data_IF_787791703120
#
_entry.id   IF_787791703120
#
_cell.length_a   1.000
_cell.length_b   1.000
_cell.length_c   1.000
_cell.angle_alpha   90.00
_cell.angle_beta   90.00
_cell.angle_gamma   90.00
#
_symmetry.space_group_name_H-M   'P 1'
#
loop_
_entity.id
_entity.type
_entity.pdbx_description
1 polymer ?
#
# COMPACT_ATOMS: atom_id res chain seq x y z
N UNK A 1 -43.25 3.35 62.99
CA UNK A 1 -42.47 2.79 62.82
C UNK A 1 -41.72 1.48 61.65
N UNK A 2 -41.12 2.11 60.37
CA UNK A 2 -40.76 1.07 59.30
C UNK A 2 -39.49 2.37 58.89
N UNK A 3 -38.34 2.09 59.93
CA UNK A 3 -36.70 2.62 58.71
C UNK A 3 -36.20 0.80 58.28
N UNK A 4 -35.73 1.79 57.19
CA UNK A 4 -35.02 0.66 56.40
C UNK A 4 -35.56 0.47 55.00
N UNK A 5 -34.86 1.47 53.95
CA UNK A 5 -35.44 0.43 52.07
C UNK A 5 -34.09 1.70 51.82
N UNK A 6 -33.02 2.22 52.58
CA UNK A 6 -32.10 3.17 51.58
C UNK A 6 -30.58 2.30 51.29
N UNK A 7 -29.92 1.14 52.00
CA UNK A 7 -28.90 0.63 52.30
C UNK A 7 -28.89 -0.64 51.16
N UNK A 8 -29.92 -0.85 50.49
CA UNK A 8 -29.79 -1.66 49.68
C UNK A 8 -29.91 -1.65 48.62
N UNK A 9 -30.16 -0.35 48.04
CA UNK A 9 -30.30 0.38 46.80
C UNK A 9 -28.95 0.70 46.28
N UNK A 10 -28.02 1.15 47.40
CA UNK A 10 -26.70 1.90 47.36
C UNK A 10 -25.89 0.49 47.19
N UNK A 11 -25.85 0.01 47.57
CA UNK A 11 -24.91 -1.92 47.46
C UNK A 11 -25.44 -2.01 46.36
N UNK A 12 -26.61 -1.75 45.48
CA UNK A 12 -27.37 -2.73 44.01
C UNK A 12 -26.25 -1.41 43.46
N UNK A 13 -26.14 -0.31 43.23
CA UNK A 13 -25.68 0.87 42.66
C UNK A 13 -23.87 0.56 42.25
N UNK A 14 -23.44 -0.07 43.64
CA UNK A 14 -22.15 -0.30 43.58
C UNK A 14 -21.77 -1.35 42.95
N UNK A 15 -22.69 -2.45 42.93
CA UNK A 15 -22.16 -3.48 42.39
C UNK A 15 -22.53 -3.51 40.86
N UNK A 16 -23.62 -2.65 40.24
CA UNK A 16 -23.45 -2.40 38.60
C UNK A 16 -22.36 -1.63 38.51
N UNK A 17 -22.08 -0.62 38.99
CA UNK A 17 -20.44 -0.18 38.42
C UNK A 17 -19.77 -0.72 38.40
N UNK A 18 -19.27 -1.82 39.86
CA UNK A 18 -17.89 -2.75 39.74
C UNK A 18 -18.19 -3.15 38.35
N UNK A 19 -19.69 -3.79 38.10
CA UNK A 19 -19.47 -5.05 36.83
C UNK A 19 -19.36 -4.26 35.11
N UNK A 20 -19.92 -2.87 35.67
CA UNK A 20 -19.65 -1.83 34.47
C UNK A 20 -17.78 -1.65 34.00
N UNK A 21 -17.36 -0.98 35.10
CA UNK A 21 -16.02 -1.16 34.99
C UNK A 21 -15.46 -2.53 34.59
N UNK A 22 -15.45 -3.49 34.79
CA UNK A 22 -14.52 -4.90 34.56
C UNK A 22 -15.36 -4.98 33.06
N UNK A 23 -16.43 -4.67 32.65
CA UNK A 23 -16.93 -4.96 31.17
C UNK A 23 -15.94 -3.81 30.57
N UNK A 24 -16.23 -2.61 30.50
CA UNK A 24 -15.04 -1.78 30.13
C UNK A 24 -13.54 -2.26 30.15
N UNK A 25 -13.45 -2.96 31.25
CA UNK A 25 -11.76 -3.13 30.96
C UNK A 25 -12.09 -4.11 29.95
N UNK A 26 -12.44 -5.27 30.08
CA UNK A 26 -12.75 -6.65 28.72
C UNK A 26 -12.92 -5.96 27.47
N UNK A 27 -13.65 -4.59 27.27
CA UNK A 27 -13.58 -4.26 26.15
C UNK A 27 -12.05 -3.62 25.69
N UNK A 28 -11.71 -2.98 26.72
CA UNK A 28 -9.75 -2.60 26.27
C UNK A 28 -9.02 -3.36 26.02
N UNK A 29 -9.15 -4.50 26.78
CA UNK A 29 -8.42 -5.45 26.15
C UNK A 29 -8.60 -6.56 24.53
N UNK A 30 -9.99 -5.96 24.36
CA UNK A 30 -10.54 -6.92 23.14
C UNK A 30 -9.75 -5.58 21.60
N UNK A 31 -10.19 -4.65 22.10
CA UNK A 31 -9.19 -3.33 21.32
C UNK A 31 -7.99 -3.47 21.12
N UNK A 32 -6.67 -3.60 22.06
CA UNK A 32 -5.84 -4.47 22.20
C UNK A 32 -5.00 -5.34 21.20
N UNK A 33 -5.89 -6.66 21.49
CA UNK A 33 -6.43 -7.37 20.52
C UNK A 33 -5.84 -7.74 19.86
N UNK A 34 -7.24 -6.72 19.03
CA UNK A 34 -7.65 -6.93 17.77
C UNK A 34 -6.27 -5.94 16.49
N UNK A 35 -5.81 -5.01 17.52
CA UNK A 35 -4.67 -4.18 16.60
C UNK A 35 -3.46 -4.88 17.10
N UNK A 36 -3.17 -6.01 17.73
CA UNK A 36 -1.91 -6.64 17.45
C UNK A 36 -2.12 -8.00 16.47
N UNK A 37 -3.30 -8.11 15.55
CA UNK A 37 -3.59 -9.19 14.42
C UNK A 37 -3.58 -8.31 13.31
N UNK A 38 -3.69 -7.22 13.42
CA UNK A 38 -3.93 -6.51 11.44
C UNK A 38 -2.10 -6.08 11.31
N UNK A 39 -1.03 -6.36 11.21
CA UNK A 39 -0.24 -5.93 10.97
C UNK A 39 1.22 -6.66 10.67
N UNK A 40 0.74 -7.86 10.45
CA UNK A 40 2.13 -8.68 9.78
C UNK A 40 1.97 -9.71 8.75
N UNK A 41 1.19 -9.26 7.68
CA UNK A 41 1.42 -10.10 5.90
C UNK A 41 2.80 -9.89 5.71
N UNK A 42 3.79 -11.00 5.71
CA UNK A 42 4.56 -10.60 5.30
C UNK A 42 5.42 -10.70 3.91
N UNK A 43 6.16 -9.77 3.45
CA UNK A 43 5.83 -9.72 2.05
C UNK A 43 5.60 -10.96 1.08
N UNK A 44 5.94 -12.41 1.34
CA UNK A 44 5.71 -13.64 0.44
C UNK A 44 4.21 -13.65 0.47
N UNK A 45 3.01 -13.34 1.62
CA UNK A 45 2.24 -13.63 1.38
C UNK A 45 1.31 -12.68 0.87
N UNK A 46 1.92 -11.39 0.96
CA UNK A 46 1.30 -10.28 -0.05
C UNK A 46 1.52 -10.53 -1.63
N UNK A 47 2.81 -10.80 -2.18
CA UNK A 47 2.99 -11.45 -2.71
C UNK A 47 2.24 -12.54 -3.96
N UNK A 48 1.55 -13.81 -3.17
CA UNK A 48 0.69 -14.21 -3.25
C UNK A 48 -0.64 -14.29 -3.44
N UNK A 49 -1.32 -12.48 -3.08
CA UNK A 49 -2.43 -12.01 -3.41
C UNK A 49 -2.49 -11.54 -4.42
N UNK A 50 -1.51 -11.50 -4.94
CA UNK A 50 -0.95 -10.60 -6.37
C UNK A 50 -0.19 -11.59 -7.68
N UNK A 51 -1.08 -11.80 -7.87
CA UNK A 51 -0.44 -13.39 -8.89
C UNK A 51 -0.09 -12.43 -10.27
N UNK A 52 1.08 -13.30 -10.84
CA UNK A 52 2.12 -13.14 -12.18
C UNK A 52 2.26 -11.94 -12.45
N UNK A 53 3.69 -11.79 -13.12
CA UNK A 53 3.86 -10.42 -14.01
C UNK A 53 2.98 -11.03 -15.50
N UNK A 54 2.39 -9.55 -15.90
CA UNK A 54 2.44 -9.67 -17.19
C UNK A 54 3.63 -10.06 -17.82
N UNK A 55 3.52 -10.27 -19.06
CA UNK A 55 4.32 -10.63 -19.70
C UNK A 55 5.71 -10.10 -20.48
N UNK A 56 6.57 -10.02 -20.23
CA UNK A 56 7.37 -9.25 -20.45
C UNK A 56 7.28 -8.33 -22.22
N UNK A 57 7.20 -7.33 -22.07
CA UNK A 57 6.92 -6.11 -22.80
C UNK A 57 8.17 -5.34 -23.19
N UNK A 58 8.57 -5.89 -24.17
CA UNK A 58 10.14 -5.20 -24.54
C UNK A 58 9.27 -3.53 -25.39
N UNK A 59 9.46 -2.59 -24.24
CA UNK A 59 9.06 -1.11 -24.44
C UNK A 59 10.17 -0.33 -25.33
N UNK A 60 10.33 -0.25 -26.50
CA UNK A 60 11.17 0.73 -26.81
C UNK A 60 11.03 2.30 -26.58
N UNK A 61 12.17 2.63 -25.25
CA UNK A 61 12.25 4.56 -24.80
C UNK A 61 11.91 5.58 -25.88
N UNK A 62 10.65 6.48 -26.26
CA UNK A 62 11.08 7.42 -26.02
C UNK A 62 10.73 9.06 -25.10
N UNK A 63 11.37 8.91 -23.91
CA UNK A 63 11.72 9.73 -22.92
C UNK A 63 12.89 10.47 -22.46
N UNK A 64 13.36 11.28 -22.58
CA UNK A 64 14.50 12.02 -22.07
C UNK A 64 13.95 12.52 -20.31
N UNK A 65 14.61 12.14 -19.72
CA UNK A 65 14.99 11.78 -18.31
C UNK A 65 15.39 13.76 -17.95
N UNK A 66 14.40 14.37 -17.21
CA UNK A 66 15.05 15.94 -17.04
C UNK A 66 16.23 15.62 -16.13
N UNK A 67 17.14 16.83 -16.12
CA UNK A 67 18.36 17.09 -15.49
C UNK A 67 17.97 16.82 -13.67
N UNK A 68 16.40 17.85 -13.70
CA UNK A 68 16.20 17.82 -12.41
C UNK A 68 16.32 16.28 -12.03
N UNK A 69 14.98 15.08 -12.58
CA UNK A 69 14.95 14.00 -12.03
C UNK A 69 15.34 13.51 -11.76
N UNK A 70 16.70 13.45 -12.66
CA UNK A 70 18.09 12.75 -12.22
C UNK A 70 18.52 13.01 -10.59
N UNK A 71 18.78 13.90 -10.37
CA UNK A 71 19.56 14.90 -9.31
C UNK A 71 18.43 14.30 -7.86
N UNK A 72 17.29 14.39 -8.01
CA UNK A 72 16.02 13.79 -6.97
C UNK A 72 16.03 12.34 -6.82
N UNK A 73 16.20 11.61 -8.28
CA UNK A 73 15.81 9.98 -7.93
C UNK A 73 17.17 9.52 -8.76
N UNK A 74 18.10 9.54 -7.79
CA UNK A 74 19.61 8.70 -8.32
C UNK A 74 19.50 6.99 -8.61
N UNK A 75 18.24 6.46 -8.09
CA UNK A 75 18.01 5.42 -8.01
C UNK A 75 17.06 4.92 -9.56
N UNK A 76 16.75 6.08 -10.55
CA UNK A 76 15.95 6.04 -11.82
C UNK A 76 16.50 5.35 -12.93
N UNK A 77 18.06 5.02 -12.98
CA UNK A 77 18.24 4.51 -13.87
C UNK A 77 18.14 2.77 -13.65
N UNK A 78 18.47 2.32 -12.42
CA UNK A 78 18.44 1.31 -12.11
C UNK A 78 17.12 0.23 -12.25
N UNK A 79 15.62 1.21 -12.04
CA UNK A 79 14.29 1.07 -12.34
C UNK A 79 14.29 0.96 -13.82
N UNK A 80 14.69 1.98 -14.80
CA UNK A 80 14.45 1.98 -15.87
C UNK A 80 15.00 0.69 -16.37
N UNK A 81 16.52 0.49 -16.26
CA UNK A 81 17.25 -0.77 -17.02
C UNK A 81 15.83 -1.66 -16.41
N UNK A 82 15.82 -2.15 -15.40
CA UNK A 82 14.43 -3.24 -14.87
C UNK A 82 13.37 -3.50 -15.53
N UNK A 83 12.66 -2.56 -16.03
CA UNK A 83 11.25 -2.16 -16.86
C UNK A 83 11.65 -2.25 -18.30
N UNK A 84 12.68 -2.39 -18.21
CA UNK A 84 13.56 -2.43 -19.89
C UNK A 84 13.33 -4.28 -20.20
N UNK A 85 13.84 -4.93 -19.16
CA UNK A 85 14.22 -6.13 -19.06
C UNK A 85 12.44 -6.67 -18.72
N UNK A 86 11.93 -6.59 -17.88
CA UNK A 86 10.89 -6.90 -17.65
C UNK A 86 9.86 -5.95 -16.52
N UNK A 87 8.47 -5.67 -16.70
CA UNK A 87 7.86 -5.02 -15.71
C UNK A 87 6.83 -6.12 -15.50
N UNK A 88 6.70 -6.06 -13.92
CA UNK A 88 6.17 -7.02 -13.01
C UNK A 88 4.10 -6.86 -12.68
N UNK A 89 4.03 -5.11 -13.13
CA UNK A 89 2.60 -5.02 -13.09
C UNK A 89 2.63 -3.65 -13.70
N UNK A 90 1.36 -3.79 -14.00
CA UNK A 90 0.89 -2.43 -14.34
C UNK A 90 -0.67 -1.62 -13.48
N UNK A 91 -0.49 -0.61 -13.59
CA UNK A 91 -1.40 0.50 -12.38
C UNK A 91 -1.90 1.52 -13.16
N UNK A 92 -3.00 1.61 -13.31
CA UNK A 92 -3.65 3.17 -13.98
C UNK A 92 -4.37 4.49 -12.64
N UNK A 93 -3.67 5.19 -12.76
CA UNK A 93 -4.01 6.35 -12.17
C UNK A 93 -5.35 6.56 -12.07
N UNK A 94 -5.93 7.19 -10.77
CA UNK A 94 -7.18 6.90 -10.81
C UNK A 94 -8.06 8.56 -10.79
N UNK A 95 -6.64 9.42 -11.25
CA UNK A 95 -7.15 10.50 -11.19
C UNK A 95 -6.37 11.22 -12.74
N UNK A 96 -5.71 10.49 -13.68
CA UNK A 96 -5.07 11.03 -14.62
C UNK A 96 -5.03 9.73 -15.16
N UNK A 97 -4.72 10.45 -16.99
CA UNK A 97 -4.17 9.30 -17.99
C UNK A 97 -2.73 8.92 -18.00
N UNK A 98 -2.69 8.58 -16.80
CA UNK A 98 -0.63 7.83 -16.66
C UNK A 98 -1.29 6.44 -15.80
N UNK A 99 -0.29 5.77 -16.62
CA UNK A 99 0.15 4.30 -16.19
C UNK A 99 1.33 4.04 -15.05
N UNK A 100 1.25 3.21 -14.16
CA UNK A 100 2.47 3.30 -13.35
C UNK A 100 2.67 1.67 -13.70
N UNK A 101 4.32 1.72 -14.42
CA UNK A 101 4.97 -0.02 -14.34
C UNK A 101 5.78 -0.06 -13.43
N UNK A 102 5.60 -0.88 -13.42
CA UNK A 102 6.32 -1.75 -11.90
C UNK A 102 7.25 -2.65 -11.79
N UNK A 103 8.00 -2.67 -11.49
CA UNK A 103 9.29 -3.36 -12.04
C UNK A 103 10.32 -3.74 -10.17
N UNK A 104 11.02 -4.91 -10.57
CA UNK A 104 11.91 -5.19 -9.58
C UNK A 104 13.57 -5.27 -10.02
N UNK A 105 14.44 -4.40 -9.15
CA UNK A 105 15.07 -4.03 -9.74
C UNK A 105 16.88 -5.12 -9.32
N UNK A 106 18.11 -5.32 -9.58
CA UNK A 106 18.77 -6.12 -9.21
C UNK A 106 18.98 -6.46 -7.99
N UNK A 107 18.55 -5.23 -7.22
CA UNK A 107 19.13 -5.02 -5.65
C UNK A 107 17.75 -5.69 -5.03
N UNK A 108 16.90 -6.10 -5.56
CA UNK A 108 15.23 -6.74 -4.79
C UNK A 108 14.56 -5.93 -4.58
N UNK A 109 14.41 -4.06 -5.01
CA UNK A 109 13.79 -3.29 -4.79
C UNK A 109 13.00 -3.39 -5.62
N UNK A 110 11.79 -2.37 -4.96
CA UNK A 110 10.79 -2.50 -6.07
C UNK A 110 10.53 -0.86 -7.01
N UNK A 111 10.96 -0.47 -7.85
CA UNK A 111 10.45 1.33 -8.25
C UNK A 111 9.27 1.25 -9.40
N UNK A 112 9.12 2.54 -9.54
CA UNK A 112 7.59 2.63 -10.36
C UNK A 112 8.52 3.57 -11.80
N UNK A 113 8.00 3.27 -12.35
CA UNK A 113 8.03 4.47 -13.96
C UNK A 113 6.33 4.42 -14.53
N UNK A 114 6.37 5.93 -14.24
CA UNK A 114 5.24 6.07 -14.87
C UNK A 114 5.10 6.91 -16.29
N UNK A 115 4.45 6.94 -16.60
CA UNK A 115 3.90 6.54 -18.18
C UNK A 115 2.41 6.71 -18.56
N UNK A 116 3.07 8.35 -19.99
CA UNK A 116 2.07 8.76 -20.03
C UNK A 116 1.67 8.25 -21.81
N UNK A 117 0.75 7.68 -22.12
CA UNK A 117 -0.09 7.43 -23.76
C UNK A 117 -0.57 8.85 -24.25
N UNK A 118 0.05 9.11 -24.98
CA UNK A 118 -0.02 10.26 -26.06
C UNK A 118 -0.25 9.90 -27.26
N UNK A 119 -1.09 10.53 -28.29
CA UNK A 119 -1.18 10.05 -29.62
C UNK A 119 -0.82 8.61 -29.93
N UNK A 120 -0.66 7.55 -29.10
CA UNK A 120 -0.42 6.23 -29.33
C UNK A 120 1.57 5.97 -29.07
N UNK A 121 1.86 7.14 -28.31
CA UNK A 121 2.95 7.17 -27.83
C UNK A 121 3.58 6.50 -26.30
N UNK A 122 4.03 5.53 -26.03
CA UNK A 122 4.35 5.50 -24.21
C UNK A 122 5.84 6.98 -24.11
N UNK A 123 5.04 7.96 -23.47
CA UNK A 123 6.44 9.13 -23.07
C UNK A 123 6.57 8.58 -21.50
N UNK A 124 7.83 8.02 -21.17
CA UNK A 124 8.16 7.40 -20.04
C UNK A 124 8.70 8.89 -19.17
N UNK A 125 8.14 8.77 -18.10
CA UNK A 125 8.37 9.94 -16.72
C UNK A 125 9.87 9.52 -16.34
N UNK A 126 10.26 10.00 -15.16
CA UNK A 126 11.31 9.63 -13.82
C UNK A 126 10.95 8.61 -13.20
N UNK A 127 12.17 7.93 -13.22
CA UNK A 127 11.37 6.67 -12.66
C UNK A 127 12.01 6.46 -10.89
N UNK A 128 11.10 6.35 -10.17
CA UNK A 128 11.64 6.57 -8.88
C UNK A 128 11.12 5.07 -7.45
N UNK A 129 12.12 5.51 -6.79
CA UNK A 129 11.68 4.34 -5.47
C UNK A 129 10.07 5.13 -4.71
N UNK A 130 8.88 4.40 -4.38
CA UNK A 130 7.72 5.12 -3.80
C UNK A 130 8.72 4.46 -2.08
N UNK A 131 8.82 5.34 -1.14
CA UNK A 131 9.27 4.95 0.30
C UNK A 131 10.72 4.43 0.22
N UNK A 132 10.75 3.64 0.48
CA UNK A 132 11.82 3.00 0.89
C UNK A 132 12.40 1.60 -0.54
N UNK A 133 11.54 2.14 -1.11
CA UNK A 133 11.77 0.65 -2.22
C UNK A 133 11.12 -0.80 -2.04
N UNK A 134 10.55 -0.87 -0.84
CA UNK A 134 10.43 -2.33 -0.40
C UNK A 134 8.89 -2.45 -0.66
N UNK A 135 8.13 -3.98 -1.05
CA UNK A 135 6.96 -4.20 -1.44
C UNK A 135 5.73 -3.42 -0.83
N UNK A 136 5.75 -3.52 0.37
CA UNK A 136 4.89 -3.20 1.20
C UNK A 136 4.42 -1.71 1.05
N UNK A 137 5.72 -0.67 0.50
CA UNK A 137 5.81 0.82 0.37
C UNK A 137 5.20 1.13 -0.90
N UNK A 138 5.41 0.41 -1.82
CA UNK A 138 5.10 0.52 -3.48
C UNK A 138 3.66 -0.17 -3.65
N UNK A 139 3.30 -0.90 -3.20
CA UNK A 139 1.75 -1.57 -2.93
C UNK A 139 0.78 -0.25 -2.27
N UNK A 140 0.96 0.16 -1.19
CA UNK A 140 0.43 1.44 -0.28
C UNK A 140 0.78 2.66 -1.12
N UNK A 141 1.53 3.26 -1.75
CA UNK A 141 1.62 3.75 -3.04
C UNK A 141 0.55 4.03 -3.85
N UNK A 142 0.29 2.36 -4.64
CA UNK A 142 -0.73 2.41 -5.67
C UNK A 142 -1.86 1.82 -5.45
N UNK A 143 -1.92 1.50 -4.38
CA UNK A 143 -3.39 1.11 -3.89
C UNK A 143 -3.89 2.31 -3.18
N UNK A 144 -3.62 3.61 -2.66
CA UNK A 144 -3.79 5.06 -2.67
C UNK A 144 -3.89 5.98 -4.02
N UNK A 145 -2.96 5.82 -5.18
CA UNK A 145 -2.75 6.76 -5.99
C UNK A 145 -3.72 6.15 -7.76
N UNK A 146 -3.36 4.62 -7.43
CA UNK A 146 -4.00 4.06 -8.56
C UNK A 146 -4.97 2.70 -8.79
N UNK A 147 -4.91 1.74 -9.51
CA UNK A 147 -6.01 0.81 -9.91
C UNK A 147 -4.93 0.04 -10.11
N UNK A 148 -5.10 -0.98 -10.15
CA UNK A 148 -4.44 -2.52 -10.58
C UNK A 148 -5.10 -2.57 -12.57
N UNK A 149 -4.04 -2.61 -13.54
CA UNK A 149 -4.55 -2.72 -14.59
C UNK A 149 -4.54 -4.13 -15.27
N UNK A 150 -5.54 -4.60 -15.62
CA UNK A 150 -5.78 -6.11 -15.95
C UNK A 150 -5.79 -6.14 -17.74
N UNK A 151 -6.13 -4.97 -18.15
CA UNK A 151 -6.09 -4.48 -19.87
C UNK A 151 -4.72 -5.00 -20.79
N UNK A 152 -4.87 -5.19 -21.98
CA UNK A 152 -4.16 -5.36 -23.07
C UNK A 152 -3.11 -4.11 -22.71
N UNK A 153 -1.81 -3.78 -22.53
CA UNK A 153 -1.33 -2.24 -23.19
C UNK A 153 -0.93 -2.71 -24.74
N UNK A 154 -1.55 -1.48 -24.99
CA UNK A 154 -1.65 -1.58 -26.73
C UNK A 154 -0.38 -0.56 -27.12
#
# INVERSE_FOLDING_TARGET
>A
MTHSNGLGKVFLFFAFICLFGVFILMLSQLENMAVVSASTLTDEQLLALYPEPISPITVQRTGRVSQHGITKHPEAAAIEEACNKSIFQVWRDKYERKYYYLCKTAEGKWGLIPVIISAGEEIWKTAFYPGTGVWTDVVRYLTNTATRYKGPIK
#
